data_IF_664865295695
#
_entry.id   IF_664865295695
#
_cell.length_a   1.000
_cell.length_b   1.000
_cell.length_c   1.000
_cell.angle_alpha   90.00
_cell.angle_beta   90.00
_cell.angle_gamma   90.00
#
_symmetry.space_group_name_H-M   'P 1'
#
loop_
_entity.id
_entity.type
_entity.pdbx_description
1 polymer ?
#
# COMPACT_ATOMS: atom_id res chain seq x y z
N UNK A 1 16.09 25.70 -13.43
CA UNK A 1 17.05 25.08 -13.64
C UNK A 1 16.84 24.87 -15.51
N UNK A 2 18.20 25.19 -16.23
CA UNK A 2 17.55 25.24 -17.98
C UNK A 2 17.57 23.34 -18.01
N UNK A 3 16.55 22.85 -17.78
CA UNK A 3 16.62 21.21 -18.13
C UNK A 3 16.00 20.28 -17.57
N UNK A 4 14.43 20.61 -16.39
CA UNK A 4 13.59 20.59 -15.65
C UNK A 4 12.49 20.58 -16.85
N UNK A 5 11.74 19.78 -17.43
CA UNK A 5 10.34 20.27 -18.07
C UNK A 5 9.27 20.49 -16.14
N UNK A 6 9.17 22.25 -16.59
CA UNK A 6 8.26 22.96 -15.64
C UNK A 6 6.58 22.94 -16.31
N UNK A 7 5.31 22.10 -15.59
CA UNK A 7 4.53 22.60 -16.37
C UNK A 7 3.82 24.00 -15.36
N UNK A 8 3.65 24.70 -16.76
CA UNK A 8 3.04 25.87 -16.21
C UNK A 8 0.79 25.65 -16.66
N UNK A 9 0.48 25.91 -15.60
CA UNK A 9 -1.30 25.61 -15.71
C UNK A 9 -2.02 26.58 -14.98
N UNK A 10 -2.46 27.42 -15.53
CA UNK A 10 -3.70 28.66 -14.96
C UNK A 10 -5.19 27.41 -15.19
N UNK A 11 -5.91 27.24 -14.00
CA UNK A 11 -7.05 26.73 -14.34
C UNK A 11 -7.97 27.54 -13.74
N UNK A 12 -8.58 28.11 -14.78
CA UNK A 12 -9.81 29.05 -14.80
C UNK A 12 -10.89 28.24 -14.48
N UNK A 13 -11.87 28.31 -13.44
CA UNK A 13 -13.56 27.68 -13.09
C UNK A 13 -14.24 28.99 -12.57
N UNK A 14 -15.74 28.48 -13.78
CA UNK A 14 -16.42 29.64 -13.45
C UNK A 14 -17.28 29.16 -12.13
N UNK A 15 -17.80 29.75 -11.30
CA UNK A 15 -18.54 29.48 -10.18
C UNK A 15 -20.18 30.23 -10.11
N UNK A 16 -21.15 29.79 -10.62
CA UNK A 16 -22.41 30.35 -11.16
C UNK A 16 -22.76 31.44 -9.70
N UNK A 17 -22.61 31.46 -8.73
CA UNK A 17 -22.67 31.98 -7.36
C UNK A 17 -22.19 32.98 -7.22
N UNK A 18 -20.88 33.37 -7.48
CA UNK A 18 -20.15 34.92 -7.36
C UNK A 18 -19.70 35.78 -8.61
N UNK A 19 -21.04 36.75 -8.75
CA UNK A 19 -19.99 37.63 -9.82
C UNK A 19 -18.71 38.29 -10.01
N UNK A 20 -17.75 37.41 -9.72
CA UNK A 20 -16.67 37.41 -9.61
C UNK A 20 -15.81 36.73 -10.20
N UNK A 21 -14.66 37.11 -11.83
CA UNK A 21 -13.83 36.05 -12.16
C UNK A 21 -12.64 36.28 -10.71
N UNK A 22 -12.70 34.88 -10.09
CA UNK A 22 -11.81 34.67 -9.34
C UNK A 22 -10.82 34.03 -9.84
N UNK A 23 -9.79 35.00 -9.78
CA UNK A 23 -8.39 34.53 -10.60
C UNK A 23 -7.90 33.76 -9.34
N UNK A 24 -7.98 32.62 -9.24
CA UNK A 24 -6.76 31.73 -8.51
C UNK A 24 -5.89 31.55 -9.23
N UNK A 25 -5.12 32.53 -9.45
CA UNK A 25 -3.77 31.83 -9.80
C UNK A 25 -3.09 30.87 -8.42
N UNK A 26 -2.32 29.87 -9.25
CA UNK A 26 -1.84 28.36 -8.59
C UNK A 26 -0.48 29.57 -8.55
N UNK A 27 0.48 30.30 -7.71
CA UNK A 27 1.29 30.60 -7.69
C UNK A 27 2.75 29.96 -7.41
N UNK A 28 3.58 29.29 -8.84
CA UNK A 28 4.48 28.91 -8.63
C UNK A 28 5.16 27.22 -8.00
N UNK A 29 6.10 26.74 -8.22
CA UNK A 29 6.38 25.60 -7.48
C UNK A 29 7.72 26.05 -7.41
N UNK A 30 8.05 26.25 -6.58
CA UNK A 30 9.59 26.00 -5.81
C UNK A 30 10.37 25.40 -5.66
N UNK A 31 12.12 25.55 -5.70
CA UNK A 31 12.51 24.50 -4.50
C UNK A 31 13.21 25.30 -3.51
N UNK A 32 13.26 24.65 -2.46
CA UNK A 32 13.95 25.20 -0.93
C UNK A 32 15.43 24.62 -0.76
N UNK A 33 16.18 25.21 -1.49
CA UNK A 33 18.14 24.84 -1.62
C UNK A 33 18.93 24.48 -0.47
N UNK A 34 18.52 24.72 0.98
CA UNK A 34 18.65 25.27 2.04
C UNK A 34 18.86 23.84 2.51
N UNK A 35 17.86 22.92 2.54
CA UNK A 35 17.59 20.88 3.36
C UNK A 35 18.13 20.14 2.13
N UNK A 36 18.89 19.14 2.50
CA UNK A 36 18.94 18.21 1.90
C UNK A 36 17.46 17.39 1.11
N UNK A 37 16.41 17.58 1.62
CA UNK A 37 14.72 16.60 1.22
C UNK A 37 14.29 17.80 1.05
N UNK A 38 14.19 18.60 -0.02
CA UNK A 38 13.35 19.39 -0.57
C UNK A 38 11.83 19.11 -1.03
N UNK A 39 11.06 19.27 -0.07
CA UNK A 39 9.76 19.43 -0.27
C UNK A 39 8.73 20.72 -0.92
N UNK A 40 8.19 20.75 -2.37
CA UNK A 40 7.43 21.51 -2.88
C UNK A 40 6.65 22.16 -1.78
N UNK A 41 5.84 23.31 -1.24
CA UNK A 41 5.03 24.00 -0.87
C UNK A 41 4.15 24.37 -1.72
N UNK A 42 3.07 24.19 -2.30
CA UNK A 42 2.12 24.91 -3.30
C UNK A 42 1.18 26.00 -2.36
N UNK A 43 1.18 27.20 -2.40
CA UNK A 43 0.49 27.87 -1.78
C UNK A 43 -0.42 28.15 -2.86
N UNK A 44 -1.77 28.65 -2.28
CA UNK A 44 -2.89 29.35 -2.82
C UNK A 44 -3.15 31.09 -2.09
N UNK A 45 -3.24 31.94 -2.86
CA UNK A 45 -3.20 33.12 -2.01
C UNK A 45 -4.30 34.21 -1.51
N UNK A 46 -4.22 33.89 -0.32
CA UNK A 46 -4.94 35.24 0.65
C UNK A 46 -6.49 35.48 0.43
N UNK A 47 -6.86 35.62 2.03
CA UNK A 47 -8.41 36.14 2.24
C UNK A 47 -7.77 36.69 3.72
N UNK A 48 -8.09 37.98 3.76
CA UNK A 48 -7.89 38.66 5.50
C UNK A 48 -8.90 38.23 6.43
N UNK A 49 -8.52 37.38 6.85
CA UNK A 49 -9.48 36.71 7.93
C UNK A 49 -9.10 34.99 8.55
N UNK A 50 -7.68 34.82 8.98
CA UNK A 50 -7.23 33.42 9.72
C UNK A 50 -7.91 32.21 9.01
N UNK A 51 -7.98 31.77 7.47
CA UNK A 51 -7.94 30.66 7.22
C UNK A 51 -7.07 30.09 7.07
N UNK A 52 -6.98 28.71 7.69
CA UNK A 52 -5.40 28.13 6.81
C UNK A 52 -5.66 27.16 6.16
N UNK A 53 -4.86 27.43 4.87
CA UNK A 53 -4.39 26.72 3.94
C UNK A 53 -5.84 26.15 3.03
N UNK A 54 -6.25 26.53 1.90
CA UNK A 54 -6.74 26.09 1.52
C UNK A 54 -5.79 24.50 0.55
N UNK A 55 -6.28 23.60 0.16
CA UNK A 55 -5.30 23.20 -0.02
C UNK A 55 -6.32 21.89 -1.83
N UNK A 56 -4.96 21.73 -2.79
CA UNK A 56 -5.09 20.99 -3.93
C UNK A 56 -5.92 19.86 -3.68
N UNK A 57 -7.16 20.02 -4.27
CA UNK A 57 -8.10 18.81 -4.56
C UNK A 57 -7.82 18.17 -5.88
N UNK A 58 -7.58 16.42 -5.54
CA UNK A 58 -7.77 15.63 -6.86
C UNK A 58 -9.58 15.19 -6.57
N UNK A 59 -9.82 14.72 -7.90
CA UNK A 59 -11.17 14.56 -8.11
C UNK A 59 -11.00 13.14 -9.21
N UNK A 60 -11.33 11.98 -8.49
CA UNK A 60 -11.32 10.91 -8.92
C UNK A 60 -12.76 9.59 -8.65
N UNK A 61 -13.71 9.39 -9.26
CA UNK A 61 -14.39 8.22 -9.28
C UNK A 61 -15.50 9.20 -8.67
N UNK A 62 -15.94 10.47 -8.96
CA UNK A 62 -16.80 10.83 -7.50
C UNK A 62 -16.50 11.85 -6.88
N UNK A 63 -15.36 11.49 -6.41
CA UNK A 63 -14.89 11.77 -5.10
C UNK A 63 -14.08 12.82 -4.86
N UNK A 64 -14.01 13.67 -4.06
CA UNK A 64 -13.11 15.09 -3.67
C UNK A 64 -12.09 14.47 -2.95
N UNK A 65 -10.74 14.45 -3.23
CA UNK A 65 -9.77 14.31 -2.16
C UNK A 65 -9.12 15.27 -1.48
N UNK A 66 -9.00 15.90 0.08
CA UNK A 66 -7.90 17.25 0.18
C UNK A 66 -6.80 16.69 0.53
N UNK A 67 -5.98 14.89 0.14
CA UNK A 67 -4.89 14.88 0.44
C UNK A 67 -4.41 15.41 -0.94
N UNK A 68 -3.47 16.77 -0.39
CA UNK A 68 -2.86 17.34 -0.57
C UNK A 68 -2.07 16.89 -1.91
N UNK A 69 -2.34 17.29 -2.89
CA UNK A 69 -1.43 17.39 -4.13
C UNK A 69 -0.46 18.26 -3.93
N UNK A 70 0.94 18.04 -2.73
CA UNK A 70 1.49 18.68 -2.78
C UNK A 70 3.03 17.62 -2.41
N UNK A 71 3.14 16.70 -3.83
CA UNK A 71 4.58 16.99 -3.96
C UNK A 71 4.55 16.83 -5.52
N UNK A 72 4.60 18.04 -6.32
CA UNK A 72 5.59 17.45 -7.98
C UNK A 72 6.96 17.17 -7.55
N UNK A 73 6.74 15.65 -7.07
CA UNK A 73 8.67 15.52 -7.66
C UNK A 73 8.89 15.37 -9.37
N UNK A 74 9.67 16.18 -9.80
CA UNK A 74 9.81 15.67 -11.60
C UNK A 74 10.03 14.34 -11.42
N UNK A 75 9.61 13.22 -11.37
CA UNK A 75 9.39 11.78 -11.90
C UNK A 75 10.88 11.54 -12.48
N UNK A 76 11.74 11.57 -11.73
CA UNK A 76 13.17 11.37 -11.86
C UNK A 76 13.70 12.01 -12.96
N UNK A 77 14.85 11.85 -13.28
CA UNK A 77 15.41 12.08 -14.40
C UNK A 77 14.87 11.29 -15.62
N UNK A 78 14.51 11.56 -17.43
CA UNK A 78 14.04 11.05 -17.68
C UNK A 78 14.21 9.64 -17.95
N UNK A 79 15.07 9.16 -17.45
CA UNK A 79 15.48 7.42 -17.48
C UNK A 79 15.66 6.96 -15.87
N UNK A 80 15.16 7.02 -14.91
CA UNK A 80 15.07 6.79 -13.24
C UNK A 80 13.74 6.86 -13.06
N UNK A 81 12.59 6.26 -12.37
CA UNK A 81 12.09 6.14 -11.60
C UNK A 81 11.38 5.19 -10.26
N UNK A 82 10.99 6.09 -9.12
CA UNK A 82 10.30 4.96 -8.35
C UNK A 82 9.25 4.79 -8.63
N UNK A 83 8.10 3.44 -8.08
CA UNK A 83 6.97 3.23 -7.54
C UNK A 83 6.67 2.47 -6.53
N UNK A 84 5.75 3.28 -5.31
CA UNK A 84 5.67 2.15 -4.27
C UNK A 84 4.28 1.29 -4.37
N UNK A 85 4.51 0.11 -4.89
CA UNK A 85 4.20 -1.20 -4.81
C UNK A 85 3.16 -1.27 -4.04
N UNK A 86 3.60 -1.44 -2.59
CA UNK A 86 2.81 -1.75 -1.37
C UNK A 86 3.14 -0.81 -0.37
N UNK A 87 2.33 -0.28 0.84
CA UNK A 87 0.84 -0.46 0.68
C UNK A 87 0.04 0.49 -0.17
N UNK A 88 -1.00 0.05 -1.17
CA UNK A 88 -1.77 0.30 -2.10
C UNK A 88 -3.12 1.05 -1.33
N UNK A 89 -3.71 2.17 -1.77
CA UNK A 89 -4.92 2.41 -1.64
C UNK A 89 -5.99 2.04 -0.62
N UNK A 90 -5.73 2.18 0.64
CA UNK A 90 -6.67 1.84 1.44
C UNK A 90 -6.67 0.82 2.56
N UNK A 91 -4.95 0.23 2.13
CA UNK A 91 -4.57 -0.83 3.03
C UNK A 91 -4.52 -0.73 4.40
N UNK A 92 -5.08 -2.15 5.27
CA UNK A 92 -5.13 -1.89 6.44
C UNK A 92 -3.63 -2.58 6.85
N UNK A 93 -2.89 -1.78 8.12
CA UNK A 93 -1.92 -2.65 8.97
C UNK A 93 -2.27 -2.41 10.80
N UNK A 94 -1.60 -3.12 11.06
CA UNK A 94 -2.09 -3.14 13.08
C UNK A 94 -0.48 -2.71 13.30
N UNK A 95 -0.60 -2.30 14.08
CA UNK A 95 0.47 -1.89 14.92
C UNK A 95 1.91 -2.48 15.78
N UNK A 96 2.52 -2.42 15.34
CA UNK A 96 4.05 -3.24 16.05
C UNK A 96 4.02 -4.94 15.90
N UNK A 97 3.19 -4.93 14.18
CA UNK A 97 3.66 -5.92 13.43
C UNK A 97 4.42 -5.58 11.97
N UNK A 98 5.09 -6.59 11.50
CA UNK A 98 5.86 -6.48 10.43
C UNK A 98 5.39 -5.98 8.73
N UNK A 99 5.70 -5.63 8.42
CA UNK A 99 5.26 -5.60 6.74
C UNK A 99 6.19 -5.37 6.05
N UNK A 100 6.36 -6.01 4.97
CA UNK A 100 7.12 -5.95 3.71
C UNK A 100 6.84 -4.22 2.71
N UNK A 101 7.47 -3.71 2.32
CA UNK A 101 7.15 -2.17 1.81
C UNK A 101 7.78 -2.66 0.66
N UNK A 102 6.67 -2.42 -0.43
CA UNK A 102 7.41 -3.05 -1.99
C UNK A 102 7.37 -1.78 -3.04
N UNK A 103 8.36 -1.88 -3.83
CA UNK A 103 8.47 -1.00 -4.61
C UNK A 103 9.08 -1.46 -6.08
N UNK A 104 8.70 -0.96 -7.10
CA UNK A 104 10.01 -0.92 -7.98
C UNK A 104 9.98 0.28 -8.63
N UNK A 105 11.43 -0.02 -9.23
CA UNK A 105 12.55 1.06 -9.93
C UNK A 105 12.76 0.99 -11.74
N UNK A 106 12.31 1.79 -11.85
CA UNK A 106 12.78 2.81 -13.48
C UNK A 106 14.42 2.25 -13.55
N UNK A 107 15.10 2.48 -14.30
CA UNK A 107 16.38 3.03 -14.67
C UNK A 107 17.19 1.85 -13.70
N UNK A 108 18.38 2.66 -13.63
CA UNK A 108 20.27 1.45 -13.22
C UNK A 108 20.72 2.31 -11.87
N UNK A 109 20.16 3.79 -12.32
CA UNK A 109 21.28 4.98 -11.09
C UNK A 109 20.44 4.70 -9.96
N UNK A 110 19.58 4.31 -9.68
CA UNK A 110 19.28 4.69 -7.74
C UNK A 110 19.43 3.40 -7.02
N UNK A 111 20.67 3.35 -6.55
CA UNK A 111 21.42 2.62 -5.76
C UNK A 111 20.80 2.58 -4.55
N UNK A 112 20.05 3.00 -4.19
CA UNK A 112 19.77 2.96 -2.13
C UNK A 112 18.36 3.96 -2.55
N UNK A 113 17.11 3.00 -1.40
CA UNK A 113 16.26 4.24 -0.90
C UNK A 113 15.68 4.97 0.09
N UNK A 114 15.63 6.04 0.35
CA UNK A 114 15.31 6.59 1.56
C UNK A 114 13.74 6.80 1.57
N UNK A 115 13.37 6.05 3.27
CA UNK A 115 12.04 5.31 3.37
C UNK A 115 11.40 6.37 4.74
N UNK A 116 10.39 6.98 4.22
CA UNK A 116 9.88 7.50 5.44
C UNK A 116 8.19 7.17 5.90
N UNK A 117 7.49 7.40 7.03
CA UNK A 117 6.15 7.64 7.39
C UNK A 117 5.55 8.99 7.64
N UNK A 118 4.89 9.41 7.38
CA UNK A 118 4.16 10.31 8.43
C UNK A 118 2.57 9.66 9.25
N UNK A 119 2.24 10.58 10.21
CA UNK A 119 0.82 10.65 11.26
C UNK A 119 -0.14 11.13 10.65
N UNK A 120 -1.42 10.85 10.22
CA UNK A 120 -2.72 11.45 10.02
C UNK A 120 -3.81 10.99 8.79
N UNK A 121 -4.88 10.99 8.88
CA UNK A 121 -6.10 11.37 9.70
C UNK A 121 -6.56 10.83 10.42
N UNK A 122 -7.18 10.59 11.63
CA UNK A 122 -8.10 10.68 12.04
C UNK A 122 -9.27 11.59 12.06
N UNK A 123 -10.14 11.25 10.94
CA UNK A 123 -11.67 12.55 11.38
C UNK A 123 -11.38 14.04 11.63
N UNK A 124 -10.56 14.71 12.69
CA UNK A 124 -11.32 16.21 12.83
C UNK A 124 -9.70 16.97 13.48
N UNK A 125 -8.38 17.11 12.95
CA UNK A 125 -7.07 17.39 13.39
C UNK A 125 -6.37 17.47 12.08
N UNK A 126 -5.29 18.47 11.45
CA UNK A 126 -4.94 19.01 10.77
C UNK A 126 -3.55 17.49 10.54
N UNK A 127 -3.08 17.07 9.47
CA UNK A 127 -2.12 16.36 9.12
C UNK A 127 -0.70 16.80 9.62
N UNK A 128 0.08 15.91 10.05
CA UNK A 128 1.28 16.60 10.73
C UNK A 128 2.00 16.62 9.28
N UNK A 129 2.93 18.11 8.99
CA UNK A 129 4.04 17.89 8.12
C UNK A 129 4.73 17.45 7.95
N UNK A 130 5.20 16.61 9.50
CA UNK A 130 6.54 15.84 9.86
C UNK A 130 6.62 14.46 9.08
N UNK A 131 7.69 14.30 8.44
CA UNK A 131 8.00 13.11 7.60
C UNK A 131 8.78 12.52 8.91
N UNK A 132 8.71 10.93 9.61
CA UNK A 132 9.75 10.15 10.51
C UNK A 132 10.38 9.30 9.17
N UNK A 133 11.52 9.50 9.34
CA UNK A 133 12.95 8.50 8.70
C UNK A 133 12.25 6.90 9.30
N UNK A 134 11.61 6.10 8.21
CA UNK A 134 11.54 4.87 8.64
C UNK A 134 13.26 4.26 8.37
N UNK A 135 14.12 4.44 7.46
CA UNK A 135 15.11 3.88 6.90
C UNK A 135 15.91 5.10 5.86
N UNK A 136 17.01 5.68 6.43
CA UNK A 136 17.79 6.43 5.51
C UNK A 136 18.54 5.99 4.05
N UNK A 137 18.74 4.64 3.88
CA UNK A 137 19.13 4.13 2.97
C UNK A 137 19.28 2.34 2.45
N UNK A 138 17.73 2.05 2.32
CA UNK A 138 17.77 1.17 2.22
C UNK A 138 18.29 0.31 0.54
N UNK A 139 19.05 -1.22 0.73
CA UNK A 139 19.81 -0.97 -0.58
C UNK A 139 18.22 -1.12 -1.76
N UNK A 140 18.03 -0.86 -3.06
CA UNK A 140 17.38 -1.21 -3.87
C UNK A 140 17.03 -2.14 -4.22
N UNK A 141 16.44 -3.27 -3.62
CA UNK A 141 16.34 -4.83 -3.86
C UNK A 141 14.66 -4.93 -4.11
N UNK A 142 13.98 -3.70 -4.37
CA UNK A 142 12.58 -3.64 -4.33
C UNK A 142 11.43 -4.18 -3.32
N UNK A 143 11.95 -4.53 -2.08
CA UNK A 143 11.55 -4.39 -0.90
C UNK A 143 12.34 -3.67 0.68
N UNK A 144 11.55 -3.83 1.81
CA UNK A 144 12.00 -3.45 3.00
C UNK A 144 10.62 -3.68 4.36
N UNK A 145 11.49 -4.62 5.28
CA UNK A 145 10.85 -5.09 6.15
C UNK A 145 10.66 -3.56 7.12
N UNK A 146 9.83 -3.50 7.43
CA UNK A 146 9.38 -2.53 8.45
C UNK A 146 8.27 -2.80 9.12
N UNK A 147 8.72 -2.49 10.66
CA UNK A 147 7.99 -2.60 11.39
C UNK A 147 7.13 -1.46 12.15
N UNK A 148 5.50 -1.72 11.88
CA UNK A 148 4.50 -0.52 12.37
C UNK A 148 5.07 0.28 14.00
N UNK A 149 5.11 1.03 13.79
CA UNK A 149 5.17 1.90 15.45
C UNK A 149 3.87 1.88 15.89
N UNK A 150 4.15 1.95 17.46
CA UNK A 150 2.82 1.83 18.45
C UNK A 150 1.97 3.23 17.99
N UNK A 151 1.53 3.24 17.27
CA UNK A 151 0.41 4.54 17.47
C UNK A 151 -0.93 4.57 16.75
N UNK A 152 -1.59 5.30 17.09
CA UNK A 152 -3.14 4.99 17.05
C UNK A 152 -3.39 6.32 16.06
N UNK A 153 -2.86 5.86 14.57
CA UNK A 153 -2.83 6.97 13.84
C UNK A 153 -3.17 6.17 12.55
N UNK A 154 -3.87 6.48 11.38
CA UNK A 154 -3.48 6.44 10.17
C UNK A 154 -1.79 6.67 9.61
N UNK A 155 -1.37 6.25 8.27
CA UNK A 155 -0.65 6.47 8.02
C UNK A 155 -0.21 6.61 7.00
N UNK A 156 1.19 7.34 6.13
CA UNK A 156 1.52 7.70 4.89
C UNK A 156 2.72 7.10 4.66
N UNK A 157 2.72 6.24 3.53
CA UNK A 157 4.52 6.17 3.38
C UNK A 157 5.26 6.57 2.36
N UNK A 158 6.59 7.40 2.71
CA UNK A 158 6.96 7.99 0.97
C UNK A 158 8.05 7.02 0.78
N UNK A 159 8.77 7.04 -0.61
CA UNK A 159 9.80 6.55 -0.80
C UNK A 159 10.90 7.45 -1.72
N UNK A 160 12.09 8.03 -1.54
CA UNK A 160 12.95 8.66 -2.46
C UNK A 160 14.33 7.53 -2.70
N UNK A 161 14.24 7.32 -4.10
CA UNK A 161 15.67 6.76 -4.43
C UNK A 161 16.78 7.89 -5.21
N UNK A 162 17.96 6.92 -4.46
CA UNK A 162 19.28 7.86 -4.59
C UNK A 162 20.36 7.47 -5.13
N UNK A 163 21.19 7.96 -5.82
CA UNK A 163 22.38 7.13 -6.04
C UNK A 163 23.82 7.63 -5.35
N UNK A 164 24.75 6.57 -5.15
CA UNK A 164 25.97 6.50 -4.37
C UNK A 164 26.51 7.83 -4.01
N UNK A 165 26.00 9.15 -4.61
CA UNK A 165 26.62 10.28 -4.29
C UNK A 165 24.89 11.49 -3.31
N UNK A 166 24.57 10.29 -2.98
CA UNK A 166 22.99 10.67 -2.42
C UNK A 166 22.09 12.14 -2.89
N UNK A 167 22.59 11.71 -4.26
CA UNK A 167 21.38 12.83 -5.48
C UNK A 167 20.38 11.68 -5.10
N UNK A 168 18.84 12.88 -5.12
CA UNK A 168 18.15 12.43 -5.39
C UNK A 168 17.30 12.17 -7.05
N UNK A 169 17.43 11.38 -7.30
CA UNK A 169 17.08 10.23 -8.99
C UNK A 169 15.92 10.05 -9.23
N UNK A 170 14.71 9.78 -7.69
CA UNK A 170 13.44 9.69 -8.16
C UNK A 170 12.57 9.51 -6.59
N UNK A 171 11.22 9.65 -6.92
CA UNK A 171 10.74 9.01 -5.62
C UNK A 171 8.69 8.84 -5.98
N UNK A 172 8.66 8.38 -5.16
CA UNK A 172 6.56 7.97 -4.98
C UNK A 172 6.06 9.21 -5.02
N UNK A 173 5.37 9.84 -5.22
CA UNK A 173 4.28 10.58 -4.62
C UNK A 173 2.80 9.85 -4.57
N UNK A 174 2.32 8.85 -4.61
CA UNK A 174 1.59 7.80 -3.61
C UNK A 174 1.46 8.63 -2.54
N UNK A 175 0.10 9.29 -2.02
CA UNK A 175 0.53 9.68 -0.54
C UNK A 175 -0.73 8.79 0.11
N UNK A 176 -1.09 7.57 -0.44
CA UNK A 176 -2.48 6.77 -0.11
C UNK A 176 -2.30 6.69 1.85
N UNK A 177 -3.48 6.79 2.17
CA UNK A 177 -3.96 6.61 3.44
C UNK A 177 -3.54 4.90 3.85
N UNK A 178 -3.20 4.63 4.70
CA UNK A 178 -3.09 3.55 5.66
C UNK A 178 -3.81 3.50 6.74
N UNK A 179 -4.98 3.03 6.82
CA UNK A 179 -5.34 2.68 8.25
C UNK A 179 -4.88 1.46 9.17
N UNK A 180 -4.08 1.94 10.49
CA UNK A 180 -3.87 1.40 11.41
C UNK A 180 -5.16 0.70 12.12
N UNK A 181 -5.27 -0.29 12.11
CA UNK A 181 -6.17 -0.78 13.24
C UNK A 181 -5.71 -1.42 14.48
N UNK A 182 -6.15 -1.65 15.82
CA UNK A 182 -6.30 -2.40 16.88
C UNK A 182 -6.47 -3.76 16.78
N UNK A 183 -5.43 -4.78 17.19
CA UNK A 183 -5.96 -6.13 17.63
C UNK A 183 -7.10 -6.57 17.78
N UNK A 184 -7.52 -5.68 18.72
CA UNK A 184 -8.35 -5.46 19.52
C UNK A 184 -9.70 -6.55 19.83
N UNK A 185 -10.38 -7.51 18.63
CA UNK A 185 -11.48 -8.05 18.75
C UNK A 185 -11.91 -8.68 20.33
N UNK A 186 -10.85 -9.01 20.78
CA UNK A 186 -11.40 -9.57 21.94
C UNK A 186 -10.27 -9.43 22.97
N UNK A 187 -10.51 -8.78 24.70
CA UNK A 187 -9.19 -8.60 25.76
C UNK A 187 -8.94 -9.81 25.89
N UNK A 188 -8.48 -10.59 25.36
CA UNK A 188 -7.70 -11.62 25.86
C UNK A 188 -6.63 -12.18 24.59
N UNK A 189 -6.80 -11.73 23.51
CA UNK A 189 -5.79 -12.17 22.14
C UNK A 189 -5.21 -11.16 21.84
N UNK A 190 -3.94 -11.84 21.20
CA UNK A 190 -2.90 -11.05 21.04
C UNK A 190 -2.53 -11.39 19.35
N UNK A 191 -2.52 -10.38 18.69
CA UNK A 191 -2.56 -10.23 17.06
C UNK A 191 -0.82 -10.52 16.74
N UNK A 192 -0.37 -11.68 16.38
CA UNK A 192 1.11 -11.83 16.24
C UNK A 192 1.62 -11.48 15.12
N UNK A 193 0.80 -11.84 14.24
CA UNK A 193 1.10 -11.24 12.39
C UNK A 193 -0.21 -11.53 11.81
N UNK A 194 -0.37 -10.93 10.65
CA UNK A 194 -1.25 -11.59 9.39
C UNK A 194 -0.86 -11.80 7.95
N UNK A 195 -1.92 -11.92 7.56
CA UNK A 195 -1.16 -12.17 5.89
C UNK A 195 -2.77 -12.18 5.08
N UNK A 196 -2.56 -11.62 4.57
CA UNK A 196 -4.22 -11.01 3.23
C UNK A 196 -4.32 -11.70 2.48
N UNK A 197 -5.00 -12.39 2.44
CA UNK A 197 -5.55 -13.32 1.19
C UNK A 197 -6.22 -12.91 0.61
N UNK A 198 -5.64 -12.69 -1.26
CA UNK A 198 -6.31 -11.96 -2.15
C UNK A 198 -8.12 -11.67 -2.56
N UNK A 199 -8.37 -12.60 -1.81
CA UNK A 199 -9.86 -12.94 -2.15
C UNK A 199 -10.25 -13.19 -0.47
N UNK A 200 -11.38 -13.77 -0.96
CA UNK A 200 -12.00 -14.09 0.83
C UNK A 200 -11.47 -15.21 1.20
N UNK A 201 -10.74 -15.78 2.52
CA UNK A 201 -10.42 -16.80 2.97
C UNK A 201 -11.77 -17.30 3.81
N UNK A 202 -12.52 -18.40 3.11
CA UNK A 202 -13.33 -19.29 3.56
C UNK A 202 -12.87 -19.93 4.81
N UNK A 203 -12.24 -20.37 4.87
CA UNK A 203 -11.67 -21.97 5.61
C UNK A 203 -10.07 -21.67 6.16
N UNK A 204 -9.49 -22.42 6.74
CA UNK A 204 -8.14 -23.08 7.14
C UNK A 204 -8.03 -24.35 7.59
N UNK A 205 -7.16 -24.95 7.13
CA UNK A 205 -6.37 -25.81 7.52
C UNK A 205 -5.28 -25.65 7.92
N UNK A 206 -4.24 -26.09 8.88
CA UNK A 206 -3.20 -26.12 9.95
C UNK A 206 -2.40 -27.27 9.68
N UNK A 207 -1.43 -27.28 9.02
CA UNK A 207 -0.58 -28.93 8.69
C UNK A 207 0.93 -28.22 8.78
N UNK A 208 1.50 -28.85 10.19
CA UNK A 208 3.10 -28.37 10.67
C UNK A 208 2.88 -26.95 10.64
N UNK A 209 3.97 -26.40 9.49
CA UNK A 209 4.20 -24.87 9.36
C UNK A 209 3.60 -24.02 8.33
N UNK A 210 1.99 -24.91 7.70
CA UNK A 210 1.59 -24.44 6.68
C UNK A 210 0.11 -24.36 7.23
N UNK A 211 -0.17 -23.30 6.60
CA UNK A 211 -1.75 -22.93 6.56
C UNK A 211 -2.41 -23.05 5.10
N UNK A 212 -3.61 -24.22 5.06
CA UNK A 212 -3.89 -23.96 3.83
C UNK A 212 -5.38 -23.27 3.69
N UNK A 213 -5.82 -22.67 2.54
CA UNK A 213 -6.52 -21.51 2.72
C UNK A 213 -7.68 -21.76 1.54
N UNK A 214 -8.71 -21.71 2.13
CA UNK A 214 -9.78 -22.11 1.04
C UNK A 214 -9.81 -20.56 0.18
N UNK A 215 -9.07 -19.96 -0.03
CA UNK A 215 -9.34 -18.42 -1.01
C UNK A 215 -10.75 -18.53 -1.91
N UNK A 216 -11.63 -18.88 -1.27
CA UNK A 216 -12.65 -18.95 -2.40
C UNK A 216 -12.74 -18.94 -3.99
N UNK A 217 -12.57 -17.74 -5.10
CA UNK A 217 -12.69 -17.67 -6.11
C UNK A 217 -11.30 -17.65 -6.62
N UNK A 218 -10.40 -17.55 -6.17
CA UNK A 218 -8.68 -17.73 -6.17
C UNK A 218 -8.60 -19.03 -6.15
N UNK A 219 -8.76 -20.21 -5.03
CA UNK A 219 -8.66 -21.62 -4.92
C UNK A 219 -8.19 -21.95 -3.44
N UNK A 220 -6.94 -22.56 -4.00
CA UNK A 220 -6.37 -22.99 -2.81
C UNK A 220 -5.09 -22.10 -2.61
N UNK A 221 -4.96 -21.63 -1.73
CA UNK A 221 -3.91 -21.13 -0.92
C UNK A 221 -2.99 -21.40 -0.07
N UNK A 222 -1.63 -21.02 0.19
CA UNK A 222 -0.55 -22.22 0.72
C UNK A 222 0.73 -21.00 1.45
N UNK A 223 -0.14 -20.65 2.19
CA UNK A 223 1.14 -20.08 3.13
C UNK A 223 2.14 -20.64 4.35
N UNK A 224 3.17 -20.26 4.16
CA UNK A 224 4.34 -20.01 5.69
C UNK A 224 4.10 -19.85 6.51
N UNK A 225 3.96 -20.61 7.76
CA UNK A 225 3.33 -19.51 8.75
C UNK A 225 4.54 -19.91 10.14
N UNK A 226 5.84 -20.71 10.05
CA UNK A 226 6.80 -21.16 10.82
C UNK A 226 7.39 -20.01 11.32
N UNK A 227 7.67 -18.37 10.61
CA UNK A 227 7.32 -17.23 11.00
C UNK A 227 6.01 -17.03 11.43
N UNK A 228 5.73 -16.94 12.86
CA UNK A 228 4.26 -16.08 12.93
C UNK A 228 4.19 -14.71 13.08
N UNK A 229 5.28 -14.11 13.05
CA UNK A 229 5.09 -12.66 12.76
C UNK A 229 5.05 -12.24 11.21
N UNK A 230 5.43 -13.32 10.35
CA UNK A 230 5.82 -12.77 9.09
C UNK A 230 5.20 -13.86 8.23
N UNK A 231 3.44 -14.46 8.31
CA UNK A 231 3.45 -15.19 7.28
C UNK A 231 3.68 -14.85 5.74
N UNK A 232 3.33 -15.79 4.66
CA UNK A 232 3.75 -15.46 3.16
C UNK A 232 3.55 -16.57 2.55
N UNK A 233 3.04 -16.71 1.60
CA UNK A 233 2.01 -17.29 0.43
C UNK A 233 3.48 -17.82 -0.30
N UNK A 234 3.79 -19.20 -0.04
CA UNK A 234 4.48 -20.11 -0.79
C UNK A 234 4.14 -20.69 -2.09
N UNK A 235 2.42 -20.93 -1.44
CA UNK A 235 1.66 -21.48 -3.28
C UNK A 235 0.32 -21.16 -3.47
N UNK A 236 0.05 -20.99 -4.92
CA UNK A 236 -1.39 -21.15 -5.33
C UNK A 236 -1.57 -22.06 -5.90
N UNK A 237 -2.73 -23.18 -5.87
CA UNK A 237 -3.77 -23.72 -7.02
C UNK A 237 -4.90 -23.19 -6.54
N UNK A 238 -4.87 -22.72 -8.18
CA UNK A 238 -6.06 -22.05 -8.81
C UNK A 238 -7.26 -23.41 -9.48
N UNK A 239 -8.55 -23.16 -8.72
CA UNK A 239 -9.53 -24.13 -8.66
C UNK A 239 -10.77 -23.08 -9.05
N UNK A 240 -11.67 -24.24 -10.28
CA UNK A 240 -12.65 -22.96 -10.57
C UNK A 240 -13.64 -23.21 -9.19
N UNK A 241 -14.99 -22.15 -9.35
CA UNK A 241 -16.17 -22.41 -8.82
C UNK A 241 -15.35 -21.50 -6.96
N UNK A 242 -16.14 -21.48 -6.19
CA UNK A 242 -15.93 -20.38 -4.46
C UNK A 242 -15.66 -21.58 -4.12
N UNK A 243 -14.46 -21.69 -3.66
CA UNK A 243 -13.61 -22.60 -2.67
C UNK A 243 -13.82 -22.66 -1.08
N UNK A 244 -14.83 -23.47 -0.74
CA UNK A 244 -15.55 -22.68 1.01
C UNK A 244 -15.30 -23.08 2.22
N UNK A 245 -15.09 -24.94 1.95
CA UNK A 245 -14.47 -26.00 3.48
C UNK A 245 -13.70 -26.98 2.87
N UNK A 246 -13.16 -26.99 3.83
CA UNK A 246 -11.78 -28.04 3.94
C UNK A 246 -11.97 -28.68 5.20
N UNK A 247 -11.48 -30.58 4.81
CA UNK A 247 -11.46 -31.09 5.76
C UNK A 247 -10.28 -32.13 5.72
N UNK A 248 -9.08 -32.45 6.11
CA UNK A 248 -7.89 -33.07 6.19
C UNK A 248 -7.70 -34.69 6.55
N UNK A 249 -7.84 -35.21 5.78
CA UNK A 249 -7.80 -36.63 5.74
C UNK A 249 -6.40 -37.47 5.15
N UNK A 250 -5.36 -38.20 6.36
CA UNK A 250 -4.05 -38.36 6.17
C UNK A 250 -3.28 -37.32 5.44
N UNK A 251 -2.91 -37.49 4.15
CA UNK A 251 -2.01 -36.90 2.85
C UNK A 251 -3.01 -36.08 2.02
N UNK A 252 -4.20 -35.79 2.69
CA UNK A 252 -5.31 -35.23 1.61
C UNK A 252 -6.51 -33.87 2.16
N UNK A 253 -6.35 -32.88 1.61
CA UNK A 253 -7.34 -32.28 1.76
C UNK A 253 -8.35 -32.49 0.42
N UNK A 254 -9.55 -32.38 1.69
CA UNK A 254 -11.07 -32.40 0.89
C UNK A 254 -11.76 -30.99 0.97
N UNK A 255 -11.64 -30.62 -0.54
CA UNK A 255 -12.13 -29.03 -0.36
C UNK A 255 -13.33 -28.97 -1.28
N UNK A 256 -14.75 -28.54 -0.79
CA UNK A 256 -15.48 -28.46 -1.42
C UNK A 256 -16.19 -26.99 -2.23
N UNK A 257 -16.38 -26.60 -2.84
CA UNK A 257 -16.99 -25.46 -3.66
C UNK A 257 -18.27 -25.32 -3.57
N UNK A 258 -18.77 -23.99 -4.19
CA UNK A 258 -20.09 -23.65 -4.53
C UNK A 258 -21.11 -24.21 -5.95
N UNK A 259 -20.09 -24.69 -6.14
CA UNK A 259 -20.64 -25.53 -7.36
C UNK A 259 -20.84 -26.83 -7.71
N UNK A 260 -20.92 -27.44 -6.59
CA UNK A 260 -21.41 -28.96 -6.00
C UNK A 260 -20.18 -29.59 -6.31
N UNK A 261 -18.94 -29.12 -6.17
CA UNK A 261 -18.30 -30.01 -6.57
C UNK A 261 -16.99 -30.92 -4.98
N UNK A 262 -16.80 -31.84 -5.23
CA UNK A 262 -15.48 -32.09 -3.76
C UNK A 262 -14.59 -32.67 -4.52
N UNK A 263 -13.38 -31.67 -4.48
CA UNK A 263 -12.29 -31.60 -4.70
C UNK A 263 -11.12 -33.02 -3.96
N UNK A 264 -10.13 -33.75 -4.58
CA UNK A 264 -9.24 -34.01 -3.47
C UNK A 264 -8.02 -33.33 -3.91
N UNK A 265 -7.35 -32.82 -2.89
CA UNK A 265 -5.80 -32.47 -3.02
C UNK A 265 -4.81 -32.97 -2.52
N UNK A 266 -4.21 -33.36 -3.00
CA UNK A 266 -2.37 -34.12 -2.14
C UNK A 266 -2.02 -33.12 -1.59
N UNK A 267 -1.43 -33.41 -0.43
CA UNK A 267 -0.65 -32.29 0.17
C UNK A 267 1.01 -33.34 0.84
N UNK A 268 1.00 -34.47 -0.07
CA UNK A 268 2.25 -35.02 0.28
C UNK A 268 3.59 -34.19 -0.09
N UNK A 269 3.78 -32.86 -0.60
CA UNK A 269 4.21 -31.96 -0.89
C UNK A 269 3.67 -30.39 -0.38
N UNK A 270 4.14 -30.23 0.77
CA UNK A 270 3.09 -29.28 1.23
C UNK A 270 3.42 -27.71 0.82
N UNK A 271 4.38 -27.55 0.23
CA UNK A 271 4.39 -26.55 -0.06
C UNK A 271 4.03 -26.23 -1.98
N UNK A 272 3.57 -27.57 -2.42
CA UNK A 272 3.29 -28.03 -4.26
C UNK A 272 1.98 -28.73 -3.93
N UNK A 273 1.08 -28.57 -3.55
CA UNK A 273 -0.44 -29.57 -3.06
C UNK A 273 -1.12 -29.49 -4.59
N UNK A 274 -1.54 -30.85 -5.19
CA UNK A 274 -1.68 -31.11 -6.17
C UNK A 274 -2.99 -31.49 -6.07
N UNK A 275 -4.57 -31.17 -6.96
CA UNK A 275 -5.49 -32.20 -7.14
C UNK A 275 -5.60 -33.07 -7.70
N UNK A 276 -5.51 -34.39 -7.12
CA UNK A 276 -5.56 -35.84 -7.85
C UNK A 276 -7.18 -36.35 -7.77
N UNK A 277 -8.07 -35.56 -7.69
CA UNK A 277 -9.26 -35.97 -7.71
C UNK A 277 -10.66 -35.14 -7.68
N UNK A 278 -11.55 -35.36 -8.25
CA UNK A 278 -12.96 -34.42 -8.12
C UNK A 278 -13.99 -35.53 -8.30
N UNK A 279 -14.83 -34.97 -7.70
CA UNK A 279 -16.12 -35.49 -7.51
C UNK A 279 -17.31 -34.38 -7.99
N UNK A 280 -17.87 -34.06 -9.11
CA UNK A 280 -19.06 -33.23 -8.92
C UNK A 280 -20.58 -33.83 -8.78
N UNK A 281 -21.38 -33.35 -7.80
CA UNK A 281 -22.76 -33.43 -7.10
C UNK A 281 -23.63 -33.10 -8.51
N UNK A 282 -24.15 -33.68 -9.54
CA UNK A 282 -24.74 -32.92 -10.82
C UNK A 282 -25.90 -33.27 -10.07
N UNK A 283 -26.67 -31.89 -9.79
CA UNK A 283 -27.80 -32.07 -8.78
C UNK A 283 -29.03 -31.19 -10.85
#
# INVERSE_FOLDING_TARGET
DAGRPCIWGVWNYWSSGHSDYINHALTGVGYQIILPDTFVQVHTTWGWSGEPLWALWTYVGGVYSTDQIITFVPGGSNSNNLFLTYPQQGGLMFKNLKYYLYWESIGSDIDHVKIWYSIGRQASSYDSSYWTVIEPSAPNTGEYLWTVPDQDSAFRINIAGLNSSNQRLAADGSFDRIQCLFPDHSSNLNLVGHFNAVTTANDVVIIGDYAYIANGTDGLMVTDISDSSLPHEVFHLSLPGNNVAMDVVGSHIFLADQEDTLRVISITNPTNPSQVGKIGFNV
#
